data_IF_208836952585
#
_entry.id   IF_208836952585
#
_cell.length_a   1.000
_cell.length_b   1.000
_cell.length_c   1.000
_cell.angle_alpha   90.00
_cell.angle_beta   90.00
_cell.angle_gamma   90.00
#
_symmetry.space_group_name_H-M   'P 1'
#
loop_
_entity.id
_entity.type
_entity.pdbx_description
1 polymer ?
#
# COMPACT_ATOMS: atom_id res chain seq x y z
N UNK A 1 12.91 27.65 -55.58
CA UNK A 1 11.89 28.12 -54.48
C UNK A 1 11.19 26.83 -53.61
N UNK A 2 10.73 26.15 -54.35
CA UNK A 2 9.73 24.83 -53.60
C UNK A 2 11.31 23.75 -52.48
N UNK A 3 12.62 23.78 -52.88
CA UNK A 3 13.33 22.86 -51.97
C UNK A 3 13.65 24.02 -50.99
N UNK A 4 13.34 25.18 -50.74
CA UNK A 4 13.38 26.40 -49.65
C UNK A 4 12.98 25.82 -48.45
N UNK A 5 11.29 25.93 -49.02
CA UNK A 5 10.62 25.85 -48.12
C UNK A 5 10.11 24.64 -47.45
N UNK A 6 10.33 23.64 -48.26
CA UNK A 6 10.71 22.21 -47.13
C UNK A 6 11.68 22.15 -46.46
N UNK A 7 13.04 22.80 -46.52
CA UNK A 7 13.98 22.88 -45.38
C UNK A 7 13.55 23.20 -44.57
N UNK A 8 13.23 24.31 -44.31
CA UNK A 8 13.02 25.69 -43.57
C UNK A 8 11.34 24.83 -42.83
N UNK A 9 10.62 24.08 -43.13
CA UNK A 9 9.64 23.25 -42.50
C UNK A 9 10.61 22.12 -41.76
N UNK A 10 11.17 21.49 -42.23
CA UNK A 10 11.87 20.59 -41.86
C UNK A 10 12.80 21.03 -40.32
N UNK A 11 13.38 22.08 -40.78
CA UNK A 11 14.19 23.02 -39.15
C UNK A 11 13.44 22.65 -38.18
N UNK A 12 12.08 23.37 -38.11
CA UNK A 12 10.60 23.61 -37.32
C UNK A 12 10.63 22.55 -36.35
N UNK A 13 9.64 21.63 -37.04
CA UNK A 13 9.56 20.83 -36.73
C UNK A 13 10.33 19.37 -35.74
N UNK A 14 12.09 19.55 -36.23
CA UNK A 14 12.73 19.27 -35.40
C UNK A 14 12.88 20.12 -33.99
N UNK A 15 12.87 21.01 -34.14
CA UNK A 15 13.34 22.43 -32.60
C UNK A 15 11.99 21.89 -31.88
N UNK A 16 10.81 21.93 -32.83
CA UNK A 16 9.55 21.69 -31.81
C UNK A 16 9.29 20.23 -30.46
N UNK A 17 9.91 19.30 -31.62
CA UNK A 17 10.14 17.92 -31.13
C UNK A 17 11.40 17.93 -29.61
N UNK A 18 12.43 18.57 -30.10
CA UNK A 18 12.95 18.44 -28.83
C UNK A 18 13.13 19.54 -27.62
N UNK A 19 12.37 20.64 -27.67
CA UNK A 19 11.69 21.48 -26.84
C UNK A 19 10.84 20.69 -26.25
N UNK A 20 9.96 19.78 -26.81
CA UNK A 20 8.60 19.62 -25.79
C UNK A 20 9.32 18.16 -25.24
N UNK A 21 10.28 17.67 -25.18
CA UNK A 21 11.64 16.32 -24.80
C UNK A 21 11.87 16.56 -22.98
N UNK A 22 12.31 18.40 -23.17
CA UNK A 22 12.94 18.54 -21.89
C UNK A 22 12.41 19.04 -21.14
N UNK A 23 10.97 19.09 -20.91
CA UNK A 23 9.98 20.10 -20.27
C UNK A 23 9.11 18.81 -19.43
N UNK A 24 9.07 17.72 -19.81
CA UNK A 24 8.58 16.73 -19.31
C UNK A 24 9.82 15.83 -18.31
N UNK A 25 10.09 16.36 -17.09
CA UNK A 25 10.69 16.56 -16.38
C UNK A 25 11.42 14.78 -16.06
N UNK A 26 12.36 13.95 -16.48
CA UNK A 26 12.21 12.85 -15.20
C UNK A 26 12.20 12.76 -14.14
N UNK A 27 11.54 12.28 -13.15
CA UNK A 27 11.40 11.68 -11.90
C UNK A 27 12.55 11.34 -11.48
N UNK A 28 13.83 12.03 -10.74
CA UNK A 28 14.89 11.50 -10.29
C UNK A 28 14.06 10.54 -9.22
N UNK A 29 13.96 9.23 -9.44
CA UNK A 29 13.61 8.01 -8.31
C UNK A 29 14.55 8.02 -7.47
N UNK A 30 14.77 8.37 -6.07
CA UNK A 30 15.65 8.80 -5.03
C UNK A 30 15.50 6.91 -4.57
N UNK A 31 16.41 5.99 -5.46
CA UNK A 31 16.68 4.60 -4.91
C UNK A 31 17.34 4.53 -3.70
N UNK A 32 16.20 4.37 -2.49
CA UNK A 32 16.38 4.34 -0.85
C UNK A 32 16.21 3.01 -0.54
N UNK A 33 17.36 3.11 -0.56
CA UNK A 33 18.04 1.32 0.41
C UNK A 33 17.17 0.71 1.26
N UNK A 34 16.73 -0.22 1.09
CA UNK A 34 16.45 -1.17 2.46
C UNK A 34 17.02 -2.56 1.36
N UNK A 35 18.35 -3.03 1.97
CA UNK A 35 18.54 -4.48 2.47
C UNK A 35 18.51 -5.07 3.31
N UNK A 36 17.29 -6.00 3.09
CA UNK A 36 16.93 -7.17 4.44
C UNK A 36 17.36 -8.17 3.91
N UNK A 37 18.24 -8.92 3.89
CA UNK A 37 18.88 -9.70 4.27
C UNK A 37 18.77 -10.48 5.75
N UNK A 38 17.95 -11.20 6.03
CA UNK A 38 18.26 -11.58 7.19
C UNK A 38 17.40 -13.27 7.75
N UNK A 39 18.65 -14.44 7.41
CA UNK A 39 17.96 -15.46 7.25
C UNK A 39 17.12 -16.25 8.77
N UNK A 40 16.54 -17.11 8.41
CA UNK A 40 16.86 -18.54 9.49
C UNK A 40 17.11 -18.26 10.47
N UNK A 41 15.61 -18.66 11.60
CA UNK A 41 16.10 -19.40 12.81
C UNK A 41 15.71 -20.15 12.69
N UNK A 42 16.08 -21.83 13.12
CA UNK A 42 16.37 -23.12 13.15
C UNK A 42 16.72 -23.17 14.34
N UNK A 43 16.05 -23.73 15.14
CA UNK A 43 16.06 -24.74 16.23
C UNK A 43 15.91 -23.19 17.94
N UNK A 44 15.27 -23.94 18.85
CA UNK A 44 15.32 -25.00 19.27
C UNK A 44 13.98 -25.75 20.19
N UNK A 45 13.46 -26.85 19.79
CA UNK A 45 12.71 -27.83 20.52
C UNK A 45 13.23 -27.79 22.30
N UNK A 46 12.58 -27.87 23.17
CA UNK A 46 12.69 -28.02 24.38
C UNK A 46 11.64 -28.20 25.35
N UNK A 47 10.61 -28.58 25.47
CA UNK A 47 9.91 -28.74 26.56
C UNK A 47 10.37 -29.29 28.28
N UNK A 48 9.55 -29.43 29.50
CA UNK A 48 9.34 -30.14 30.43
C UNK A 48 10.12 -29.23 31.66
N UNK A 49 9.41 -29.02 32.76
CA UNK A 49 8.36 -29.79 33.56
C UNK A 49 7.69 -29.16 35.11
N UNK A 50 6.77 -29.52 35.42
CA UNK A 50 5.83 -28.82 36.46
C UNK A 50 6.30 -28.47 37.39
N UNK A 51 5.29 -28.83 38.49
CA UNK A 51 5.33 -27.55 39.87
C UNK A 51 5.62 -27.87 40.95
N UNK A 52 5.50 -26.91 42.02
CA UNK A 52 5.93 -26.43 43.31
C UNK A 52 5.59 -25.51 43.99
N UNK A 53 5.15 -25.24 45.27
CA UNK A 53 4.08 -26.26 45.59
C UNK A 53 3.94 -25.54 47.11
N UNK A 54 2.67 -25.69 48.14
CA UNK A 54 2.18 -25.09 49.24
C UNK A 54 2.88 -23.78 50.10
N UNK A 55 1.91 -22.42 50.26
CA UNK A 55 2.25 -22.21 51.36
C UNK A 55 1.61 -22.88 52.90
N UNK A 56 2.24 -23.02 53.76
CA UNK A 56 1.37 -23.55 55.16
C UNK A 56 1.16 -22.33 55.82
N UNK A 57 0.54 -22.07 56.89
CA UNK A 57 0.07 -21.13 57.86
C UNK A 57 0.68 -21.76 59.37
N UNK A 58 1.33 -21.33 60.38
CA UNK A 58 0.33 -20.59 61.54
C UNK A 58 0.90 -19.41 62.67
N UNK A 59 -0.06 -19.02 63.14
CA UNK A 59 -0.73 -18.66 64.70
C UNK A 59 0.07 -18.52 65.55
N UNK A 60 -0.85 -17.38 66.53
CA UNK A 60 -0.55 -17.39 67.85
C UNK A 60 0.29 -16.38 68.45
N UNK A 61 0.75 -15.36 69.70
CA UNK A 61 -0.62 -15.35 71.03
C UNK A 61 0.21 -14.58 71.41
N UNK A 62 -0.57 -14.23 73.07
CA UNK A 62 -0.29 -14.41 74.14
C UNK A 62 0.22 -12.45 74.81
N UNK A 63 -1.32 -11.89 75.51
CA UNK A 63 -1.26 -11.83 76.85
C UNK A 63 -1.02 -9.85 77.50
N UNK A 64 -1.26 -10.08 78.52
CA UNK A 64 -0.95 -8.20 78.71
C UNK A 64 -0.06 -8.50 80.40
N UNK A 65 -0.23 -7.00 80.81
CA UNK A 65 -0.31 -6.49 82.17
C UNK A 65 -0.13 -4.65 82.27
N UNK A 66 -0.62 -4.57 83.69
CA UNK A 66 -1.12 -3.68 84.03
C UNK A 66 -0.51 -2.72 85.08
N UNK A 67 -0.52 -1.28 85.39
CA UNK A 67 -0.47 -0.21 86.50
C UNK A 67 -0.22 0.88 85.99
N UNK A 68 -1.82 2.04 86.42
CA UNK A 68 -2.04 2.97 87.59
C UNK A 68 -0.99 3.77 88.25
N UNK A 69 -1.01 4.95 87.82
CA UNK A 69 -1.05 5.78 89.15
C UNK A 69 -2.11 7.51 89.05
N UNK A 70 -2.73 7.82 89.79
CA UNK A 70 -3.34 9.12 90.08
C UNK A 70 -3.62 10.10 88.64
N UNK A 71 -5.31 10.78 89.36
CA UNK A 71 -5.53 11.91 88.86
C UNK A 71 -5.22 13.04 89.64
N UNK A 72 -5.18 13.98 89.02
CA UNK A 72 -4.75 15.53 89.27
C UNK A 72 -6.26 16.29 88.79
N UNK A 73 -6.55 17.18 89.92
CA UNK A 73 -8.10 17.67 89.72
C UNK A 73 -7.44 19.00 88.24
N UNK A 74 -8.19 18.69 87.49
CA UNK A 74 -8.26 19.58 86.06
C UNK A 74 -9.46 20.45 86.40
N UNK A 75 -9.10 21.83 85.74
CA UNK A 75 -10.26 23.26 85.80
C UNK A 75 -11.08 22.96 84.68
N UNK A 76 -12.03 22.71 84.93
CA UNK A 76 -12.85 23.09 83.48
C UNK A 76 -12.43 24.45 82.60
N UNK A 77 -11.77 23.96 81.36
CA UNK A 77 -11.70 24.55 80.13
C UNK A 77 -12.61 25.24 79.60
N UNK A 78 -13.08 26.37 79.45
CA UNK A 78 -14.48 26.90 78.90
C UNK A 78 -14.76 26.20 76.97
N UNK A 79 -15.57 25.77 76.99
CA UNK A 79 -16.14 24.87 75.52
C UNK A 79 -16.49 26.10 74.53
N UNK A 80 -15.19 25.91 73.73
CA UNK A 80 -15.18 26.59 72.38
C UNK A 80 -16.31 25.95 71.43
N UNK A 81 -17.44 27.29 71.10
CA UNK A 81 -18.56 26.85 70.21
C UNK A 81 -17.78 26.58 68.98
N UNK A 82 -18.45 25.61 68.37
CA UNK A 82 -18.00 25.06 66.91
C UNK A 82 -18.30 26.28 66.00
N UNK A 83 -17.18 26.73 65.30
CA UNK A 83 -17.85 27.37 64.48
C UNK A 83 -18.21 27.07 63.05
N UNK A 84 -19.03 27.22 62.03
CA UNK A 84 -19.57 26.58 61.11
C UNK A 84 -18.73 26.81 60.13
N UNK A 85 -17.58 25.88 59.46
CA UNK A 85 -17.05 26.55 58.30
C UNK A 85 -18.34 26.31 57.30
N UNK A 86 -18.12 27.27 55.89
CA UNK A 86 -19.33 27.15 55.14
C UNK A 86 -18.65 25.83 54.04
N UNK A 87 -19.67 25.57 53.42
CA UNK A 87 -19.77 24.23 52.63
C UNK A 87 -19.12 24.79 51.09
N UNK A 88 -18.26 24.16 50.64
CA UNK A 88 -18.10 24.83 49.30
C UNK A 88 -18.80 24.47 48.27
N UNK A 89 -18.99 25.43 47.57
CA UNK A 89 -19.84 25.08 46.11
C UNK A 89 -19.75 23.78 45.29
N UNK A 90 -20.80 23.47 45.24
CA UNK A 90 -20.93 22.17 44.14
C UNK A 90 -20.29 22.48 42.72
N UNK A 91 -19.07 21.34 42.60
CA UNK A 91 -18.38 21.52 41.68
C UNK A 91 -19.22 21.33 40.04
N UNK A 92 -18.78 21.96 39.30
CA UNK A 92 -20.05 21.72 37.67
C UNK A 92 -19.26 20.13 36.61
N UNK A 93 -20.37 19.69 36.52
CA UNK A 93 -20.53 17.76 36.31
C UNK A 93 -19.76 18.36 34.61
N UNK A 94 -18.62 17.63 34.26
CA UNK A 94 -18.00 17.99 33.12
C UNK A 94 -19.03 17.40 31.88
N UNK A 95 -19.51 18.23 30.98
CA UNK A 95 -20.19 17.86 29.88
C UNK A 95 -19.77 17.12 28.59
N UNK A 96 -19.98 16.43 28.41
CA UNK A 96 -19.41 15.06 27.12
C UNK A 96 -19.81 16.06 25.50
N UNK A 97 -18.62 15.99 25.57
CA UNK A 97 -18.99 16.65 24.05
C UNK A 97 -19.29 15.51 22.79
N UNK A 98 -19.64 15.63 22.05
CA UNK A 98 -20.71 14.77 21.27
C UNK A 98 -19.06 14.32 20.15
N UNK A 99 -18.68 13.13 19.58
CA UNK A 99 -17.80 12.30 19.24
C UNK A 99 -18.68 12.54 17.73
N UNK A 100 -18.05 13.33 17.25
CA UNK A 100 -17.76 13.06 15.73
C UNK A 100 -18.08 12.19 14.85
N UNK A 101 -19.47 12.18 13.90
CA UNK A 101 -19.70 10.62 12.87
C UNK A 101 -18.48 10.18 12.54
N UNK A 102 -18.52 8.59 12.22
CA UNK A 102 -17.31 8.29 11.42
C UNK A 102 -17.31 8.50 9.79
N UNK A 103 -16.10 8.78 9.61
CA UNK A 103 -15.64 9.84 8.08
C UNK A 103 -15.69 8.54 7.24
N UNK A 104 -16.45 8.57 6.11
CA UNK A 104 -16.77 7.38 5.13
C UNK A 104 -15.50 8.02 4.28
N UNK A 105 -14.47 6.39 4.35
CA UNK A 105 -13.03 6.19 3.46
C UNK A 105 -13.76 6.15 1.95
N UNK A 106 -13.10 6.99 1.06
CA UNK A 106 -13.36 6.75 -0.44
C UNK A 106 -13.20 4.94 -0.73
N UNK A 107 -14.15 4.21 -1.22
CA UNK A 107 -13.62 2.51 -2.32
C UNK A 107 -13.04 3.54 -3.20
N UNK A 108 -11.71 2.96 -3.45
CA UNK A 108 -10.57 3.10 -3.91
C UNK A 108 -11.24 2.27 -5.67
N UNK A 109 -11.13 2.74 -7.01
CA UNK A 109 -11.47 2.83 -8.24
C UNK A 109 -11.40 1.38 -8.45
N UNK A 110 -12.07 0.96 -9.20
CA UNK A 110 -11.76 -0.61 -9.82
C UNK A 110 -10.28 -0.76 -10.51
N UNK A 111 -9.62 -2.03 -9.75
CA UNK A 111 -7.77 -1.94 -10.96
C UNK A 111 -8.76 -2.66 -12.33
N UNK A 112 -7.97 -1.59 -13.08
CA UNK A 112 -8.28 -2.29 -14.43
C UNK A 112 -8.05 -3.58 -14.91
N UNK A 113 -8.89 -4.07 -15.33
CA UNK A 113 -9.25 -5.65 -16.05
C UNK A 113 -7.37 -5.69 -17.13
N UNK A 114 -6.72 -6.74 -16.38
CA UNK A 114 -5.64 -6.87 -17.81
C UNK A 114 -5.87 -7.03 -19.08
N UNK A 115 -5.78 -6.43 -20.00
CA UNK A 115 -5.90 -6.52 -21.59
C UNK A 115 -5.59 -8.21 -21.85
N UNK A 116 -6.82 -8.52 -22.39
CA UNK A 116 -6.85 -10.09 -22.51
C UNK A 116 -5.60 -10.66 -23.31
N UNK A 117 -5.37 -11.58 -22.47
CA UNK A 117 -4.00 -11.98 -23.28
C UNK A 117 -4.46 -12.95 -24.47
N UNK A 118 -4.20 -12.65 -25.58
CA UNK A 118 -4.90 -13.20 -26.74
C UNK A 118 -3.91 -14.32 -26.77
N UNK A 119 -4.22 -15.65 -26.60
CA UNK A 119 -3.16 -16.99 -26.64
C UNK A 119 -3.19 -16.84 -28.48
N UNK A 120 -3.24 -16.36 -28.95
CA UNK A 120 -3.02 -16.47 -30.18
C UNK A 120 -1.71 -16.20 -31.07
N UNK A 121 -1.61 -15.91 -32.23
CA UNK A 121 -0.06 -15.52 -32.93
C UNK A 121 -0.67 -14.60 -33.35
N UNK A 122 -0.09 -13.48 -32.80
CA UNK A 122 -0.31 -12.03 -33.24
C UNK A 122 1.16 -11.80 -33.58
N UNK A 123 1.34 -11.21 -35.38
CA UNK A 123 1.96 -10.29 -36.34
C UNK A 123 2.21 -8.76 -36.17
N UNK A 124 3.08 -8.35 -36.23
CA UNK A 124 2.99 -6.92 -36.84
C UNK A 124 3.09 -6.42 -38.52
N UNK A 125 2.19 -5.97 -38.56
CA UNK A 125 2.26 -5.38 -40.14
C UNK A 125 2.37 -4.25 -40.06
N UNK A 126 3.32 -3.06 -40.46
CA UNK A 126 3.29 -1.20 -40.56
C UNK A 126 3.01 -0.84 -39.25
N UNK A 127 3.47 -2.03 -38.20
CA UNK A 127 2.79 -1.00 -36.49
C UNK A 127 1.06 -1.42 -36.46
N UNK A 128 0.71 -1.93 -37.22
CA UNK A 128 -0.82 -2.95 -36.87
C UNK A 128 -0.68 -3.83 -36.50
N UNK A 129 -1.32 -4.68 -35.78
CA UNK A 129 -1.40 -5.90 -34.96
C UNK A 129 -2.37 -7.01 -35.47
N UNK A 130 -2.27 -7.94 -35.72
CA UNK A 130 -2.70 -9.33 -36.37
C UNK A 130 -2.97 -10.15 -35.90
N UNK A 131 -3.94 -10.78 -35.16
CA UNK A 131 -4.35 -12.13 -34.85
C UNK A 131 -4.37 -13.30 -36.14
N UNK A 132 -3.19 -14.13 -36.29
CA UNK A 132 -3.03 -14.84 -37.60
C UNK A 132 -2.88 -16.52 -37.07
N UNK A 133 -3.02 -16.97 -35.65
CA UNK A 133 -3.75 -18.48 -35.80
C UNK A 133 -4.37 -19.30 -36.52
N UNK A 134 -5.10 -18.87 -37.18
CA UNK A 134 -5.83 -19.54 -37.94
C UNK A 134 -5.12 -19.59 -39.78
N UNK A 135 -4.01 -18.36 -39.96
CA UNK A 135 -3.51 -18.66 -41.20
C UNK A 135 -2.70 -19.75 -41.04
N UNK A 136 -1.59 -20.08 -40.04
CA UNK A 136 -0.83 -20.36 -39.54
C UNK A 136 -1.34 -21.96 -40.37
N UNK A 137 -2.35 -22.35 -40.45
CA UNK A 137 -2.96 -23.63 -41.22
C UNK A 137 -3.21 -23.76 -42.40
N UNK A 138 -3.49 -22.36 -43.23
CA UNK A 138 -3.63 -21.98 -44.41
C UNK A 138 -3.01 -21.29 -44.97
N UNK A 139 -1.85 -20.21 -45.11
CA UNK A 139 -1.10 -19.83 -45.32
C UNK A 139 -0.50 -20.97 -46.47
N UNK A 140 -0.23 -20.38 -48.24
CA UNK A 140 0.08 -21.03 -49.12
C UNK A 140 1.81 -21.41 -49.08
N UNK A 141 2.58 -20.47 -48.30
CA UNK A 141 4.18 -20.74 -47.75
C UNK A 141 3.96 -21.84 -46.70
N UNK A 142 2.47 -22.31 -46.06
CA UNK A 142 3.40 -23.22 -44.90
C UNK A 142 3.38 -21.89 -43.36
N UNK A 143 3.53 -22.56 -41.93
CA UNK A 143 3.70 -22.13 -41.11
C UNK A 143 5.41 -21.20 -40.89
N UNK A 144 4.76 -20.08 -41.57
CA UNK A 144 6.75 -19.20 -41.93
C UNK A 144 6.20 -17.68 -40.49
N UNK A 145 5.10 -18.35 -39.85
CA UNK A 145 5.05 -16.48 -38.82
C UNK A 145 5.68 -16.83 -37.65
N UNK A 146 6.46 -15.89 -37.62
CA UNK A 146 6.92 -15.92 -36.03
C UNK A 146 5.89 -14.70 -35.24
N UNK A 147 5.52 -15.54 -34.29
CA UNK A 147 4.78 -14.71 -33.41
C UNK A 147 5.12 -13.86 -32.67
N UNK A 148 4.53 -12.94 -32.36
CA UNK A 148 4.65 -11.72 -31.23
C UNK A 148 6.14 -10.70 -32.10
N UNK A 149 6.19 -11.01 -33.25
CA UNK A 149 7.11 -10.20 -34.23
C UNK A 149 6.35 -8.91 -34.89
N UNK A 150 7.46 -7.88 -35.71
CA UNK A 150 7.16 -7.70 -36.88
C UNK A 150 7.77 -8.41 -37.98
N UNK A 151 6.62 -8.45 -38.60
CA UNK A 151 7.11 -8.97 -39.94
C UNK A 151 6.67 -8.82 -41.36
N UNK A 152 6.70 -6.97 -41.34
CA UNK A 152 6.65 -6.22 -42.57
C UNK A 152 7.30 -6.24 -43.38
N UNK A 153 8.70 -6.48 -43.22
CA UNK A 153 10.27 -6.79 -43.83
C UNK A 153 9.56 -7.75 -44.81
N UNK A 154 9.31 -8.92 -44.22
CA UNK A 154 8.82 -10.43 -44.90
C UNK A 154 7.47 -10.57 -45.94
N UNK A 155 6.73 -9.84 -45.16
CA UNK A 155 5.36 -9.69 -45.97
C UNK A 155 5.44 -8.80 -46.92
N UNK A 156 6.51 -8.02 -47.11
CA UNK A 156 6.15 -6.79 -48.58
C UNK A 156 7.19 -7.59 -49.11
N UNK A 157 8.38 -8.42 -48.96
CA UNK A 157 9.13 -9.36 -50.07
C UNK A 157 8.12 -10.28 -50.97
N UNK A 158 7.04 -10.63 -50.09
CA UNK A 158 6.41 -11.67 -50.72
C UNK A 158 4.44 -11.62 -51.15
N UNK A 159 4.42 -10.09 -50.14
CA UNK A 159 2.80 -9.85 -50.69
C UNK A 159 2.42 -8.66 -51.21
N UNK A 160 1.85 -7.84 -51.83
CA UNK A 160 1.51 -6.60 -51.83
C UNK A 160 0.53 -5.86 -50.99
N UNK A 161 -0.21 -4.83 -51.00
CA UNK A 161 -1.16 -3.98 -50.31
C UNK A 161 -2.64 -4.53 -50.39
N UNK A 162 -2.74 -5.62 -51.69
CA UNK A 162 -3.75 -5.71 -52.03
C UNK A 162 -3.77 -7.44 -50.90
N UNK A 163 -3.15 -8.32 -50.78
CA UNK A 163 -3.36 -9.39 -49.37
C UNK A 163 -3.23 -8.82 -48.09
N UNK A 164 -2.80 -7.49 -47.96
CA UNK A 164 -3.00 -6.69 -47.05
C UNK A 164 -4.13 -6.20 -46.77
N UNK A 165 -4.81 -5.78 -47.91
CA UNK A 165 -6.15 -5.65 -47.28
C UNK A 165 -6.90 -6.80 -46.69
N UNK A 166 -6.65 -8.04 -47.56
CA UNK A 166 -7.54 -9.22 -46.96
C UNK A 166 -6.73 -9.59 -45.35
N UNK A 167 -5.70 -8.87 -44.86
CA UNK A 167 -5.06 -9.26 -43.51
C UNK A 167 -6.26 -8.42 -43.00
N UNK A 168 -6.89 -7.36 -43.33
CA UNK A 168 -7.41 -6.38 -42.48
C UNK A 168 -8.72 -7.30 -41.50
N UNK A 169 -8.95 -8.22 -42.13
CA UNK A 169 -10.08 -8.89 -41.33
C UNK A 169 -9.49 -9.73 -40.02
N UNK A 170 -8.21 -9.74 -39.78
CA UNK A 170 -7.40 -10.43 -38.72
C UNK A 170 -6.83 -9.29 -37.90
N UNK A 171 -7.50 -7.99 -38.14
CA UNK A 171 -6.63 -6.73 -37.14
C UNK A 171 -6.88 -6.79 -35.69
N UNK A 172 -6.69 -6.87 -34.69
CA UNK A 172 -6.95 -6.45 -33.56
C UNK A 172 -6.53 -5.10 -32.89
#
# INVERSE_FOLDING_TARGET
>A
MKLLKAMVTMTIVNAVLVGTIVMLGTPRQQLLVSSDMNESQLGSLSQEIEPSDTSETPSQSVLPSPSADKPAPTTPSPTQTPSLTPTPPPTPTPTQTPTPPPTQTPTPPPTPTPPPTTTGCVIMIDGVKYEITSLRKSHSGGDIFQCNTDMSAVFWSKHNQKILGQMQKYRI
#
